data_IF_409335892840
#
_entry.id   IF_409335892840
#
_cell.length_a   1.000
_cell.length_b   1.000
_cell.length_c   1.000
_cell.angle_alpha   90.00
_cell.angle_beta   90.00
_cell.angle_gamma   90.00
#
_symmetry.space_group_name_H-M   'P 1'
#
loop_
_entity.id
_entity.type
_entity.pdbx_description
1 polymer ?
#
# COMPACT_ATOMS: atom_id res chain seq x y z
N UNK A 1 3.99 13.41 -14.84
CA UNK A 1 3.51 12.83 -13.33
C UNK A 1 4.46 13.95 -12.62
N UNK A 2 3.57 14.63 -11.57
CA UNK A 2 4.80 15.39 -10.76
C UNK A 2 5.14 14.31 -9.90
N UNK A 3 6.64 14.33 -9.68
CA UNK A 3 7.40 13.19 -8.65
C UNK A 3 7.17 14.16 -7.20
N UNK A 4 6.64 15.26 -7.00
CA UNK A 4 6.63 15.75 -6.06
C UNK A 4 5.43 14.88 -5.08
N UNK A 5 4.49 14.94 -5.85
CA UNK A 5 2.79 14.07 -4.91
C UNK A 5 3.33 12.79 -5.09
N UNK A 6 4.17 12.11 -5.31
CA UNK A 6 4.37 10.54 -5.31
C UNK A 6 5.29 10.51 -3.93
N UNK A 7 6.02 11.27 -3.42
CA UNK A 7 7.29 12.00 -2.75
C UNK A 7 6.38 12.29 -1.50
N UNK A 8 4.99 13.33 -1.66
CA UNK A 8 4.61 13.52 -0.73
C UNK A 8 3.58 12.32 0.38
N UNK A 9 3.14 11.34 -0.51
CA UNK A 9 2.69 10.19 -0.39
C UNK A 9 3.67 9.27 0.36
N UNK A 10 4.59 8.87 0.32
CA UNK A 10 5.62 8.12 0.67
C UNK A 10 6.47 8.23 1.49
N UNK A 11 6.88 9.57 2.21
CA UNK A 11 7.89 9.75 2.80
C UNK A 11 9.37 9.37 2.49
N UNK A 12 9.64 9.92 1.89
CA UNK A 12 11.57 9.30 1.73
C UNK A 12 12.28 8.90 2.62
N UNK A 13 11.86 8.95 3.88
CA UNK A 13 13.12 8.38 5.00
C UNK A 13 12.38 7.51 5.44
N UNK A 14 10.73 6.88 5.99
CA UNK A 14 10.26 5.56 5.79
C UNK A 14 10.57 4.80 5.07
N UNK A 15 10.46 4.43 3.68
CA UNK A 15 10.75 3.71 2.73
C UNK A 15 12.55 3.05 2.94
N UNK A 16 13.26 3.65 3.50
CA UNK A 16 14.70 3.17 2.96
C UNK A 16 15.02 3.03 4.69
N UNK A 17 14.50 3.00 5.73
CA UNK A 17 14.92 2.90 7.08
C UNK A 17 14.56 1.63 7.21
N UNK A 18 13.07 0.84 6.63
CA UNK A 18 12.46 -0.44 6.87
C UNK A 18 13.21 -1.36 6.22
N UNK A 19 13.54 -0.88 4.67
CA UNK A 19 14.33 -1.73 3.74
C UNK A 19 15.62 -2.13 4.51
N UNK A 20 16.54 -1.26 4.74
CA UNK A 20 17.85 -1.31 5.80
C UNK A 20 17.62 -1.99 6.55
N UNK A 21 16.76 -1.85 7.18
CA UNK A 21 16.82 -2.90 8.84
C UNK A 21 16.15 -4.43 8.72
N UNK A 22 15.72 -4.39 7.25
CA UNK A 22 15.44 -5.39 7.01
C UNK A 22 16.45 -6.35 6.30
N UNK A 23 17.29 -6.08 5.51
CA UNK A 23 18.65 -6.58 4.73
C UNK A 23 19.38 -7.01 5.82
N UNK A 24 19.79 -6.01 6.81
CA UNK A 24 20.67 -6.20 8.18
C UNK A 24 19.71 -7.42 8.60
N UNK A 25 19.09 -7.48 8.91
CA UNK A 25 18.47 -8.67 10.01
C UNK A 25 18.84 -10.07 9.25
N UNK A 26 18.88 -10.30 7.86
CA UNK A 26 18.89 -11.44 6.94
C UNK A 26 20.39 -11.68 7.24
N UNK A 27 21.25 -10.97 7.06
CA UNK A 27 22.52 -10.76 7.22
C UNK A 27 22.98 -11.32 8.60
N UNK A 28 22.40 -11.17 9.72
CA UNK A 28 22.68 -11.89 10.81
C UNK A 28 22.95 -13.30 11.18
N UNK A 29 23.98 -14.17 11.84
CA UNK A 29 23.53 -15.47 12.11
C UNK A 29 22.80 -15.53 13.55
N UNK A 30 21.68 -16.38 13.35
CA UNK A 30 20.67 -16.42 13.95
C UNK A 30 21.15 -17.33 15.29
N UNK A 31 22.54 -17.57 15.30
CA UNK A 31 22.81 -18.20 16.71
C UNK A 31 23.32 -17.36 18.12
N UNK A 32 24.04 -15.80 17.42
CA UNK A 32 24.21 -14.76 18.23
C UNK A 32 23.65 -13.65 19.10
N UNK A 33 22.14 -13.75 18.87
CA UNK A 33 21.42 -12.73 18.96
C UNK A 33 19.84 -12.94 18.88
N UNK A 34 19.50 -14.59 18.88
CA UNK A 34 18.01 -14.82 18.66
C UNK A 34 16.84 -14.24 19.27
N UNK A 35 17.01 -13.32 21.11
CA UNK A 35 15.65 -12.73 21.48
C UNK A 35 16.04 -10.95 21.01
N UNK A 36 16.94 -11.16 20.85
CA UNK A 36 17.36 -9.57 20.04
C UNK A 36 16.71 -9.42 18.91
N UNK A 37 17.53 -10.11 17.70
CA UNK A 37 16.67 -10.42 16.39
C UNK A 37 15.25 -10.28 16.23
N UNK A 38 14.62 -11.14 17.44
CA UNK A 38 13.13 -11.34 17.44
C UNK A 38 12.71 -10.24 17.21
N UNK A 39 12.89 -9.07 18.46
CA UNK A 39 12.61 -7.80 19.12
C UNK A 39 13.16 -6.97 18.30
N UNK A 40 13.74 -6.50 17.53
CA UNK A 40 13.89 -5.90 16.72
C UNK A 40 13.15 -6.10 15.19
N UNK A 41 12.92 -7.49 14.75
CA UNK A 41 11.95 -7.97 13.83
C UNK A 41 10.37 -7.59 14.02
N UNK A 42 10.05 -7.93 15.57
CA UNK A 42 8.85 -7.31 15.90
C UNK A 42 8.57 -5.70 15.49
N UNK A 43 9.42 -4.95 16.12
CA UNK A 43 9.67 -3.34 15.78
C UNK A 43 9.52 -3.12 14.29
N UNK A 44 10.10 -3.99 13.74
CA UNK A 44 10.13 -3.44 12.11
C UNK A 44 8.59 -3.94 11.54
N UNK A 45 8.33 -5.02 11.75
CA UNK A 45 7.11 -5.61 11.52
C UNK A 45 5.91 -4.34 11.94
N UNK A 46 5.83 -3.81 13.37
CA UNK A 46 4.90 -2.78 13.57
C UNK A 46 5.27 -1.75 12.63
N UNK A 47 6.31 -1.31 12.67
CA UNK A 47 6.59 -0.19 11.46
C UNK A 47 5.81 0.24 9.85
N UNK A 48 6.12 -1.36 9.25
CA UNK A 48 5.90 -1.76 8.05
C UNK A 48 4.46 -1.76 8.50
N UNK A 49 3.59 -2.14 9.04
CA UNK A 49 2.34 -2.24 9.19
C UNK A 49 1.48 -0.92 9.47
N UNK A 50 2.15 0.10 10.18
CA UNK A 50 1.80 1.77 10.11
C UNK A 50 2.04 1.77 8.96
N UNK A 51 2.69 1.89 7.92
CA UNK A 51 3.40 2.26 7.01
C UNK A 51 2.05 1.61 5.97
N UNK A 52 1.96 0.58 6.05
CA UNK A 52 0.92 -0.30 5.06
C UNK A 52 -0.73 0.47 5.70
N UNK A 53 -0.49 0.80 6.67
CA UNK A 53 -1.64 1.18 7.13
C UNK A 53 -1.92 3.00 6.73
N UNK A 54 -1.06 3.68 6.97
CA UNK A 54 -1.05 5.11 5.88
C UNK A 54 -0.96 5.42 4.57
N UNK A 55 -1.00 4.17 4.11
CA UNK A 55 -1.23 4.32 2.48
C UNK A 55 -2.15 3.79 2.04
N UNK A 56 -3.04 2.88 3.00
CA UNK A 56 -4.12 2.48 2.61
C UNK A 56 -5.26 3.84 3.07
N UNK A 57 -5.10 4.69 3.95
CA UNK A 57 -5.55 5.89 4.16
C UNK A 57 -5.43 7.04 3.24
N UNK A 58 -4.22 6.89 2.74
CA UNK A 58 -4.19 7.92 1.23
C UNK A 58 -4.34 7.60 0.25
N UNK A 59 -4.37 6.12 0.13
CA UNK A 59 -5.40 5.50 -1.47
C UNK A 59 -6.66 5.64 -1.19
N UNK A 60 -7.31 5.86 -0.13
CA UNK A 60 -9.06 5.86 0.28
C UNK A 60 -9.15 7.28 0.18
N UNK A 61 -8.29 8.29 0.14
CA UNK A 61 -8.15 9.88 -0.13
C UNK A 61 -8.66 9.87 -1.92
N UNK A 62 -7.34 9.55 -2.11
CA UNK A 62 -7.17 9.56 -3.76
C UNK A 62 -8.64 8.65 -4.10
N UNK A 63 -9.13 7.98 -4.21
CA UNK A 63 -10.33 7.00 -4.56
C UNK A 63 -11.59 8.42 -4.24
N UNK A 64 -11.39 9.06 -3.05
CA UNK A 64 -12.49 9.90 -3.37
C UNK A 64 -12.31 11.36 -3.57
N UNK A 65 -11.10 11.48 -3.96
CA UNK A 65 -10.55 12.52 -5.22
C UNK A 65 -11.12 12.63 -6.61
N UNK A 66 -10.91 11.02 -7.19
CA UNK A 66 -11.32 10.54 -8.35
C UNK A 66 -12.85 10.27 -8.19
N UNK A 67 -13.04 9.98 -7.37
CA UNK A 67 -15.09 10.02 -7.52
C UNK A 67 -15.60 11.25 -7.48
N UNK A 68 -15.06 12.17 -6.87
CA UNK A 68 -14.94 13.66 -6.70
C UNK A 68 -15.06 14.57 -7.74
N UNK A 69 -14.27 13.76 -8.90
CA UNK A 69 -13.55 14.58 -10.06
C UNK A 69 -14.77 13.53 -11.56
N UNK A 70 -14.79 12.74 -11.18
CA UNK A 70 -16.11 11.85 -11.64
C UNK A 70 -17.09 11.96 -11.80
N UNK A 71 -17.83 12.50 -10.88
CA UNK A 71 -19.23 13.11 -10.49
C UNK A 71 -19.18 14.58 -11.02
N UNK A 72 -18.45 15.48 -11.01
CA UNK A 72 -17.90 16.86 -11.82
C UNK A 72 -18.14 16.52 -13.30
N UNK A 73 -17.42 15.74 -13.88
CA UNK A 73 -17.71 15.82 -15.11
C UNK A 73 -18.72 14.98 -15.64
N UNK A 74 -19.73 13.95 -14.79
CA UNK A 74 -21.01 14.20 -15.35
C UNK A 74 -22.21 14.65 -15.23
N UNK A 75 -21.69 16.03 -13.54
CA UNK A 75 -22.87 16.86 -13.83
C UNK A 75 -22.46 17.96 -15.05
N UNK A 76 -20.90 18.31 -15.46
CA UNK A 76 -20.96 19.05 -16.15
C UNK A 76 -21.48 18.35 -17.74
N UNK A 77 -21.47 17.30 -18.01
CA UNK A 77 -22.02 15.90 -19.26
C UNK A 77 -23.63 16.62 -19.14
N UNK A 78 -24.36 16.49 -17.94
CA UNK A 78 -25.76 16.62 -17.60
C UNK A 78 -26.12 17.87 -18.14
N UNK A 79 -25.44 18.90 -17.58
CA UNK A 79 -25.94 20.68 -17.92
C UNK A 79 -25.47 20.54 -18.90
N UNK A 80 -24.34 20.31 -19.73
CA UNK A 80 -24.47 20.45 -21.20
C UNK A 80 -25.48 20.22 -21.91
N UNK A 81 -26.52 18.45 -22.19
CA UNK A 81 -27.55 18.34 -22.63
C UNK A 81 -28.53 19.18 -22.14
N UNK A 82 -28.81 19.58 -20.85
CA UNK A 82 -30.20 20.46 -20.77
C UNK A 82 -29.89 21.93 -21.18
N UNK A 83 -28.53 22.42 -21.71
CA UNK A 83 -28.57 23.95 -22.65
C UNK A 83 -28.63 23.35 -24.15
N UNK A 84 -28.24 22.62 -24.27
CA UNK A 84 -28.58 22.06 -25.86
C UNK A 84 -29.47 21.63 -26.40
N UNK A 85 -30.53 21.36 -25.04
CA UNK A 85 -32.01 21.24 -25.51
C UNK A 85 -32.85 22.23 -25.07
N UNK A 86 -32.41 23.26 -23.98
CA UNK A 86 -33.25 24.84 -23.59
C UNK A 86 -33.00 25.62 -25.27
N UNK A 87 -31.56 25.51 -25.94
CA UNK A 87 -31.64 26.18 -26.77
C UNK A 87 -32.51 25.47 -28.11
N UNK A 88 -32.07 24.46 -28.18
CA UNK A 88 -32.93 23.74 -29.16
C UNK A 88 -34.69 24.04 -29.25
N UNK A 89 -35.51 24.13 -28.01
CA UNK A 89 -36.86 24.47 -27.41
C UNK A 89 -37.20 26.06 -27.92
N UNK A 90 -36.14 26.62 -27.09
CA UNK A 90 -36.00 28.21 -27.28
C UNK A 90 -35.69 28.53 -28.75
N UNK A 91 -35.24 28.00 -29.51
CA UNK A 91 -35.19 27.78 -31.29
C UNK A 91 -36.50 27.80 -31.98
N UNK A 92 -37.51 26.61 -31.20
CA UNK A 92 -38.83 25.87 -32.37
C UNK A 92 -39.22 27.14 -31.58
N UNK A 93 -39.35 27.98 -30.83
CA UNK A 93 -40.40 28.92 -29.98
C UNK A 93 -40.32 30.22 -30.75
N UNK A 94 -39.15 30.58 -31.99
CA UNK A 94 -39.09 31.71 -32.14
C UNK A 94 -38.05 32.91 -31.11
N UNK A 95 -37.62 31.97 -29.87
CA UNK A 95 -37.03 33.10 -29.04
C UNK A 95 -35.54 32.85 -29.53
N UNK A 96 -34.84 33.51 -30.10
CA UNK A 96 -33.22 33.74 -30.88
C UNK A 96 -32.73 34.35 -29.45
N UNK A 97 -32.98 35.14 -28.72
CA UNK A 97 -32.11 35.63 -27.86
C UNK A 97 -31.98 34.58 -26.54
N UNK A 98 -32.68 33.96 -26.28
CA UNK A 98 -32.78 32.65 -25.20
C UNK A 98 -32.24 31.28 -26.01
N UNK A 99 -32.21 30.93 -26.96
CA UNK A 99 -31.65 30.50 -27.87
C UNK A 99 -30.05 30.73 -28.04
N UNK A 100 -29.67 31.82 -27.77
CA UNK A 100 -28.45 32.49 -28.20
C UNK A 100 -27.51 32.09 -26.94
N UNK A 101 -28.38 32.61 -25.60
CA UNK A 101 -27.69 32.47 -23.91
C UNK A 101 -27.47 31.17 -23.64
N UNK A 102 -28.51 30.26 -24.42
CA UNK A 102 -28.23 28.76 -23.69
C UNK A 102 -27.30 28.37 -24.56
N UNK A 103 -27.25 28.62 -25.86
CA UNK A 103 -26.35 28.11 -26.67
C UNK A 103 -24.67 28.49 -26.19
N UNK A 104 -24.79 29.86 -25.59
CA UNK A 104 -22.95 30.19 -25.39
C UNK A 104 -22.78 29.34 -24.22
N UNK A 105 -23.60 29.57 -23.20
CA UNK A 105 -22.92 28.39 -21.95
C UNK A 105 -22.99 26.95 -22.02
N UNK A 106 -24.14 26.34 -23.55
CA UNK A 106 -23.53 25.19 -23.59
C UNK A 106 -21.95 25.05 -24.04
N UNK A 107 -21.51 26.01 -25.13
CA UNK A 107 -20.19 26.02 -25.61
C UNK A 107 -19.43 26.32 -24.50
N UNK A 108 -19.54 27.14 -23.41
CA UNK A 108 -18.66 27.53 -22.54
C UNK A 108 -18.31 25.88 -22.02
N UNK A 109 -19.62 25.05 -21.41
CA UNK A 109 -19.19 23.53 -20.72
C UNK A 109 -18.56 22.68 -21.69
N UNK A 110 -18.50 22.83 -22.91
CA UNK A 110 -18.06 21.67 -24.05
C UNK A 110 -16.83 22.09 -24.04
N UNK A 111 -16.44 23.53 -23.75
CA UNK A 111 -15.02 24.01 -23.87
C UNK A 111 -14.06 23.37 -22.51
N UNK A 112 -15.00 23.28 -21.45
CA UNK A 112 -14.50 22.65 -19.89
C UNK A 112 -14.33 21.20 -20.06
N UNK A 113 -15.52 20.37 -20.40
CA UNK A 113 -15.23 19.24 -20.47
C UNK A 113 -14.29 18.15 -20.83
N UNK A 114 -13.18 18.60 -22.10
CA UNK A 114 -11.98 17.95 -21.90
C UNK A 114 -11.10 17.84 -20.62
N UNK A 115 -10.85 18.99 -20.23
CA UNK A 115 -10.16 19.36 -19.02
C UNK A 115 -10.60 18.36 -17.92
N UNK A 116 -11.57 18.59 -17.91
CA UNK A 116 -12.18 17.49 -16.65
C UNK A 116 -12.33 16.07 -16.58
N UNK A 117 -12.49 15.62 -18.02
CA UNK A 117 -11.93 14.32 -18.89
C UNK A 117 -10.12 13.94 -18.33
N UNK A 118 -9.45 14.77 -18.77
CA UNK A 118 -8.21 14.63 -18.35
C UNK A 118 -7.63 14.75 -16.98
N UNK A 119 -8.65 15.45 -16.10
CA UNK A 119 -8.29 15.23 -14.58
C UNK A 119 -8.94 13.82 -14.09
N UNK A 120 -10.16 13.52 -14.70
CA UNK A 120 -10.76 12.31 -14.17
C UNK A 120 -9.86 11.07 -14.55
N UNK A 121 -9.02 11.47 -16.14
CA UNK A 121 -8.01 10.36 -16.44
C UNK A 121 -7.03 10.13 -15.41
N UNK A 122 -6.36 11.09 -15.18
CA UNK A 122 -4.91 11.30 -14.93
C UNK A 122 -5.29 10.86 -13.25
N UNK A 123 -6.56 10.66 -12.58
CA UNK A 123 -7.01 10.53 -11.32
C UNK A 123 -6.87 9.22 -11.35
N UNK A 124 -7.75 8.56 -12.01
CA UNK A 124 -8.10 7.07 -12.19
C UNK A 124 -6.67 6.54 -12.50
N UNK A 125 -5.67 6.70 -13.35
CA UNK A 125 -4.48 6.30 -13.43
C UNK A 125 -3.49 6.17 -12.05
N UNK A 126 -3.77 7.29 -11.55
CA UNK A 126 -2.93 7.70 -10.00
C UNK A 126 -3.78 6.47 -9.11
N UNK A 127 -4.91 6.35 -8.67
CA UNK A 127 -5.55 5.26 -7.78
C UNK A 127 -5.80 4.10 -8.41
N UNK A 128 -5.49 3.63 -9.79
CA UNK A 128 -4.93 2.00 -10.12
C UNK A 128 -3.10 2.13 -9.60
N UNK A 129 -2.81 2.96 -10.12
CA UNK A 129 -0.50 2.91 -9.48
C UNK A 129 -1.13 2.82 -7.97
N UNK A 130 -1.66 3.45 -7.18
CA UNK A 130 -1.81 3.59 -5.65
C UNK A 130 -2.25 2.03 -4.91
N UNK A 131 -3.66 1.36 -5.50
CA UNK A 131 -3.44 0.35 -5.35
C UNK A 131 -2.77 -0.93 -5.46
N UNK A 132 -2.24 -1.15 -6.56
CA UNK A 132 -1.37 -1.91 -6.88
C UNK A 132 -0.11 -1.89 -6.05
N UNK A 133 0.46 -0.05 -5.92
CA UNK A 133 1.24 -0.65 -4.85
C UNK A 133 0.99 -1.20 -3.57
N UNK A 134 -0.20 -0.89 -2.90
CA UNK A 134 -0.66 -1.14 -1.53
C UNK A 134 -0.98 -2.45 -1.49
N UNK A 135 -1.24 -3.06 -2.46
CA UNK A 135 -1.56 -4.76 -2.68
C UNK A 135 0.00 -5.18 -2.87
N UNK A 136 0.87 -4.75 -2.80
CA UNK A 136 2.60 -5.14 -3.28
C UNK A 136 2.98 -5.40 -1.89
N UNK A 137 2.51 -3.89 -1.14
CA UNK A 137 3.01 -3.63 0.18
C UNK A 137 2.34 -4.62 0.96
N UNK A 138 1.16 -4.98 1.18
CA UNK A 138 0.74 -5.74 1.52
C UNK A 138 0.77 -7.16 1.33
N UNK A 139 1.32 -7.56 0.62
CA UNK A 139 1.82 -8.74 0.46
C UNK A 139 3.21 -9.11 0.89
N UNK A 140 4.27 -7.48 0.78
CA UNK A 140 5.18 -8.08 1.72
C UNK A 140 5.21 -8.20 3.12
N UNK A 141 4.68 -7.11 3.90
CA UNK A 141 3.86 -7.46 4.94
C UNK A 141 3.10 -9.18 5.62
N UNK A 142 2.76 -9.65 4.79
CA UNK A 142 2.30 -11.05 5.19
C UNK A 142 3.48 -11.76 4.72
N UNK A 143 4.33 -11.68 3.73
CA UNK A 143 5.83 -12.75 3.47
C UNK A 143 6.76 -12.10 5.30
N UNK A 144 6.28 -10.70 5.29
CA UNK A 144 7.48 -10.86 6.89
C UNK A 144 6.62 -11.30 7.98
N UNK A 145 5.99 -11.18 7.91
CA UNK A 145 4.99 -11.91 9.38
C UNK A 145 5.61 -13.46 9.61
N UNK A 146 5.21 -13.94 8.29
CA UNK A 146 5.43 -15.58 8.32
C UNK A 146 6.73 -16.03 8.46
N UNK A 147 7.96 -15.12 7.74
CA UNK A 147 8.88 -15.39 8.07
C UNK A 147 9.91 -14.92 9.61
N UNK A 148 8.67 -13.77 10.26
CA UNK A 148 9.09 -13.66 11.54
C UNK A 148 8.46 -14.44 12.63
N UNK A 149 7.53 -15.10 12.44
CA UNK A 149 6.83 -16.28 12.81
C UNK A 149 7.96 -17.36 12.88
N UNK A 150 8.44 -18.01 11.88
CA UNK A 150 9.83 -18.68 11.94
C UNK A 150 10.97 -18.48 12.17
N UNK A 151 11.43 -17.22 12.40
CA UNK A 151 12.39 -16.78 13.20
C UNK A 151 12.42 -16.85 14.63
N UNK A 152 10.56 -16.58 15.38
CA UNK A 152 10.70 -17.07 16.51
C UNK A 152 10.53 -18.76 16.80
N UNK A 153 10.55 -19.43 15.98
CA UNK A 153 10.08 -21.20 16.20
C UNK A 153 11.51 -21.38 15.99
N UNK A 154 12.14 -20.58 15.61
CA UNK A 154 13.51 -20.85 15.16
C UNK A 154 14.82 -20.89 16.67
N UNK A 155 14.12 -19.48 17.48
CA UNK A 155 14.51 -19.16 18.50
C UNK A 155 14.23 -20.24 20.00
N UNK A 156 12.77 -20.44 20.03
CA UNK A 156 12.10 -21.46 20.58
C UNK A 156 12.86 -23.03 20.79
N UNK A 157 13.35 -23.42 19.45
CA UNK A 157 14.07 -23.97 19.07
C UNK A 157 15.77 -24.31 19.96
N UNK A 158 16.31 -22.70 19.35
CA UNK A 158 17.70 -22.64 20.06
C UNK A 158 17.60 -22.76 21.54
N UNK A 159 17.09 -22.07 21.87
CA UNK A 159 16.62 -21.88 23.33
C UNK A 159 16.32 -22.90 24.44
N UNK A 160 15.32 -23.80 23.70
CA UNK A 160 15.14 -25.54 23.65
C UNK A 160 16.78 -26.34 24.36
N UNK A 161 16.94 -26.41 22.94
CA UNK A 161 18.69 -26.97 22.50
C UNK A 161 19.65 -26.22 24.30
N UNK A 162 19.98 -24.64 24.65
CA UNK A 162 20.98 -24.19 25.38
C UNK A 162 20.47 -25.18 26.41
N UNK A 163 19.05 -24.95 26.83
CA UNK A 163 18.32 -25.63 28.51
C UNK A 163 19.13 -27.54 28.78
N UNK A 164 18.83 -27.90 27.08
CA UNK A 164 19.42 -29.44 26.99
C UNK A 164 20.65 -29.84 27.30
N UNK A 165 21.37 -28.71 26.44
CA UNK A 165 23.23 -28.53 26.35
C UNK A 165 23.60 -28.52 28.38
N UNK A 166 22.73 -27.67 29.02
CA UNK A 166 23.13 -27.45 30.34
C UNK A 166 22.84 -28.73 31.28
N UNK A 167 21.92 -28.97 30.97
CA UNK A 167 21.76 -30.23 31.49
C UNK A 167 22.26 -31.45 31.29
N UNK A 168 22.91 -31.62 29.68
CA UNK A 168 23.87 -32.56 29.36
C UNK A 168 25.29 -32.37 30.23
N UNK A 169 25.56 -31.07 30.10
CA UNK A 169 26.86 -31.28 30.80
C UNK A 169 26.76 -31.97 32.29
N UNK A 170 25.23 -31.27 33.08
CA UNK A 170 25.43 -32.16 34.65
C UNK A 170 25.42 -33.38 34.54
N UNK A 171 24.60 -34.47 33.23
CA UNK A 171 23.97 -36.03 33.60
C UNK A 171 24.56 -36.22 32.17
N UNK A 172 25.21 -35.50 31.24
CA UNK A 172 26.28 -36.82 30.35
C UNK A 172 24.98 -37.65 28.97
N UNK A 173 24.05 -36.79 29.00
CA UNK A 173 23.13 -37.24 27.87
C UNK A 173 23.55 -37.27 26.50
N UNK A 174 24.62 -37.57 25.78
CA UNK A 174 24.98 -37.52 24.75
C UNK A 174 23.91 -37.99 23.69
N UNK A 175 22.92 -38.87 23.85
CA UNK A 175 22.19 -39.39 22.73
C UNK A 175 21.38 -38.74 22.07
N UNK A 176 20.88 -37.77 23.67
CA UNK A 176 19.65 -36.59 23.43
C UNK A 176 19.61 -35.58 22.57
N UNK A 177 21.55 -35.19 22.78
CA UNK A 177 22.09 -34.11 21.86
C UNK A 177 21.75 -34.07 20.65
N UNK A 178 22.18 -35.17 20.30
CA UNK A 178 22.70 -35.96 18.60
C UNK A 178 20.96 -35.73 18.06
N UNK A 179 19.72 -35.83 18.70
CA UNK A 179 18.88 -36.53 18.36
C UNK A 179 17.89 -34.89 18.13
N UNK A 180 18.30 -33.90 18.94
CA UNK A 180 18.05 -32.06 18.97
C UNK A 180 18.78 -31.57 17.89
N UNK A 181 20.19 -31.99 17.44
CA UNK A 181 20.79 -31.57 16.45
C UNK A 181 20.64 -32.24 14.60
N UNK A 182 19.79 -33.01 15.05
CA UNK A 182 18.90 -33.44 13.95
C UNK A 182 17.92 -33.25 13.37
N UNK A 183 16.98 -32.86 14.07
CA UNK A 183 16.27 -31.80 14.24
C UNK A 183 16.36 -30.18 13.90
N UNK A 184 16.71 -29.99 14.49
CA UNK A 184 17.57 -28.60 14.01
C UNK A 184 17.55 -28.54 12.29
N UNK A 185 18.44 -29.50 12.16
CA UNK A 185 18.62 -29.69 10.78
C UNK A 185 17.70 -30.15 9.51
N UNK A 186 16.50 -30.42 10.15
CA UNK A 186 15.23 -30.39 9.98
C UNK A 186 14.86 -29.27 9.44
N UNK A 187 14.59 -29.16 9.98
CA UNK A 187 13.66 -27.40 10.49
C UNK A 187 14.89 -25.97 9.69
N UNK A 188 16.26 -26.43 10.16
CA UNK A 188 16.91 -25.46 8.82
C UNK A 188 16.96 -25.32 7.75
N UNK A 189 16.85 -26.71 7.08
CA UNK A 189 16.72 -26.95 5.81
C UNK A 189 15.48 -26.58 4.64
#
# INVERSE_FOLDING_TARGET
MNKKIVYWLFGEKAGRTVVGTWNWLWGMPVETGGKVAVSVAEESLQSMQQSVQRLAEAVAMQVGAYERAKRKYEEKAEELKKFEQQAALAQQSGNTDAARLAMTKAIQIEQLLPQLEAQVNQAEQFVNASKDKLNRERNKLEQYKTDMENMKDLAEINSALESIAKVNNEFDIGSARSSFASAKKAVSG
#
